data_IF_014449221589
#
_entry.id   IF_014449221589
#
_cell.length_a   1.000
_cell.length_b   1.000
_cell.length_c   1.000
_cell.angle_alpha   90.00
_cell.angle_beta   90.00
_cell.angle_gamma   90.00
#
_symmetry.space_group_name_H-M   'P 1'
#
loop_
_entity.id
_entity.type
_entity.pdbx_description
1 polymer ?
#
# COMPACT_ATOMS: atom_id res chain seq x y z
N UNK A 1 -57.69 33.79 -15.45
CA UNK A 1 -56.51 33.19 -15.88
C UNK A 1 -55.26 33.82 -16.38
N UNK A 2 -54.60 33.98 -15.65
CA UNK A 2 -52.55 34.34 -15.41
C UNK A 2 -52.02 34.21 -14.17
N UNK A 3 -51.00 33.21 -14.18
CA UNK A 3 -50.45 32.58 -13.11
C UNK A 3 -49.08 33.12 -12.53
N UNK A 4 -49.44 33.84 -11.02
CA UNK A 4 -48.64 34.47 -10.73
C UNK A 4 -47.59 33.31 -9.30
N UNK A 5 -46.63 32.81 -9.53
CA UNK A 5 -45.84 32.55 -8.71
C UNK A 5 -45.34 33.10 -7.91
N UNK A 6 -45.56 32.88 -6.68
CA UNK A 6 -45.42 33.47 -5.36
C UNK A 6 -43.95 32.39 -4.62
N UNK A 7 -43.21 32.74 -4.45
CA UNK A 7 -42.05 32.03 -3.87
C UNK A 7 -42.78 31.93 -2.02
N UNK A 8 -42.60 30.71 -1.90
CA UNK A 8 -42.73 30.30 -0.16
C UNK A 8 -41.17 30.17 0.44
N UNK A 9 -40.72 31.18 0.65
CA UNK A 9 -39.89 30.78 2.00
C UNK A 9 -40.10 30.55 3.11
N UNK A 10 -40.24 29.16 3.29
CA UNK A 10 -40.63 28.41 4.79
C UNK A 10 -39.07 28.14 5.56
N UNK A 11 -38.35 29.47 6.52
CA UNK A 11 -37.71 29.10 7.00
C UNK A 11 -37.77 28.44 8.24
N UNK A 12 -37.90 27.29 9.12
CA UNK A 12 -38.33 26.82 10.80
C UNK A 12 -36.62 26.93 11.18
N UNK A 13 -36.40 28.27 12.12
CA UNK A 13 -35.06 28.00 13.02
C UNK A 13 -35.68 27.42 13.96
N UNK A 14 -34.98 26.36 14.30
CA UNK A 14 -35.09 26.08 15.68
C UNK A 14 -33.65 26.13 16.27
N UNK A 15 -33.24 27.24 18.09
CA UNK A 15 -31.88 27.31 18.39
C UNK A 15 -31.66 26.15 18.84
N UNK A 16 -30.32 26.28 18.29
CA UNK A 16 -29.24 25.31 18.84
C UNK A 16 -28.84 25.64 20.30
N UNK A 17 -29.27 24.81 20.85
CA UNK A 17 -28.93 24.96 22.67
C UNK A 17 -27.17 24.82 22.55
N UNK A 18 -26.39 25.66 22.65
CA UNK A 18 -24.91 25.05 22.99
C UNK A 18 -24.88 24.95 24.23
N UNK A 19 -24.56 23.34 24.65
CA UNK A 19 -24.39 23.15 25.51
C UNK A 19 -22.92 22.93 25.85
N UNK A 20 -22.13 23.85 26.88
CA UNK A 20 -20.57 23.87 27.40
C UNK A 20 -20.46 22.71 27.74
N UNK A 21 -19.42 21.82 28.21
CA UNK A 21 -19.25 20.76 28.87
C UNK A 21 -19.00 21.66 30.02
N UNK A 22 -19.45 21.29 31.11
CA UNK A 22 -19.07 21.52 32.44
C UNK A 22 -18.18 20.51 32.80
N UNK A 23 -16.94 21.19 33.12
CA UNK A 23 -15.76 19.81 33.68
C UNK A 23 -16.54 20.11 35.54
N UNK A 24 -16.11 18.98 36.37
CA UNK A 24 -16.16 18.85 37.61
C UNK A 24 -15.09 19.19 38.75
N UNK A 25 -15.11 20.28 39.43
CA UNK A 25 -14.33 20.60 40.47
C UNK A 25 -12.72 19.49 40.39
N UNK A 26 -11.45 20.15 40.64
CA UNK A 26 -10.40 18.97 41.28
C UNK A 26 -10.76 19.41 42.57
N UNK A 27 -10.63 17.84 43.48
CA UNK A 27 -10.11 17.79 44.71
C UNK A 27 -8.65 17.13 44.48
N UNK A 28 -7.47 18.21 45.12
CA UNK A 28 -6.48 18.07 45.62
C UNK A 28 -6.03 16.73 46.41
N UNK A 29 -4.84 15.76 46.21
CA UNK A 29 -4.17 15.18 47.57
C UNK A 29 -2.85 14.29 46.39
N UNK A 30 -1.79 15.11 46.70
CA UNK A 30 -0.44 14.19 46.54
C UNK A 30 -0.70 13.55 47.12
N UNK A 31 0.28 11.88 47.22
CA UNK A 31 1.65 11.87 47.78
C UNK A 31 2.78 11.64 46.70
N UNK A 32 3.91 11.86 47.31
CA UNK A 32 4.65 11.35 46.88
C UNK A 32 5.26 10.02 47.34
N UNK A 33 6.17 9.41 45.85
CA UNK A 33 6.88 8.64 46.04
C UNK A 33 7.87 8.47 44.62
N UNK A 34 9.14 8.26 45.13
CA UNK A 34 10.47 8.24 43.93
C UNK A 34 9.92 6.48 44.18
N UNK A 35 9.53 6.09 42.67
CA UNK A 35 10.33 4.78 42.58
C UNK A 35 11.51 4.74 41.51
N UNK A 36 12.87 3.65 41.47
CA UNK A 36 13.21 3.71 40.51
C UNK A 36 12.67 2.40 40.00
N UNK A 37 12.44 2.41 38.51
CA UNK A 37 12.40 1.81 37.64
C UNK A 37 13.62 1.54 36.95
N UNK A 38 14.23 -0.04 37.34
CA UNK A 38 15.37 -0.64 36.98
C UNK A 38 15.47 -0.93 35.36
N UNK A 39 16.76 -0.23 35.01
CA UNK A 39 17.33 -0.97 33.51
C UNK A 39 16.96 -2.71 33.21
N UNK A 40 16.12 -2.65 32.28
CA UNK A 40 15.61 -3.85 31.76
C UNK A 40 16.69 -4.55 30.28
N UNK A 41 17.17 -5.41 30.38
CA UNK A 41 18.45 -5.39 29.22
C UNK A 41 18.15 -5.55 27.88
N UNK A 42 18.56 -5.64 26.87
CA UNK A 42 18.32 -5.29 25.53
C UNK A 42 18.21 -7.00 24.77
N UNK A 43 17.77 -6.97 23.91
CA UNK A 43 17.58 -8.32 22.68
C UNK A 43 17.19 -9.14 22.72
N UNK A 44 15.91 -9.90 22.10
CA UNK A 44 15.13 -10.75 21.90
C UNK A 44 15.22 -10.72 20.29
N UNK A 45 16.00 -12.01 19.61
CA UNK A 45 16.49 -11.82 18.18
C UNK A 45 14.81 -12.95 17.59
N UNK A 46 13.96 -12.27 16.97
CA UNK A 46 12.73 -12.90 16.40
C UNK A 46 13.24 -13.93 15.30
N UNK A 47 13.34 -15.10 15.21
CA UNK A 47 13.65 -16.01 13.82
C UNK A 47 12.49 -15.89 13.15
N UNK A 48 13.04 -15.17 11.87
CA UNK A 48 12.03 -15.11 10.60
C UNK A 48 11.18 -16.29 10.14
N UNK A 49 10.27 -16.67 10.14
CA UNK A 49 10.06 -17.66 9.55
C UNK A 49 9.34 -17.49 8.55
N UNK A 50 10.47 -18.38 7.48
CA UNK A 50 10.64 -18.45 6.00
C UNK A 50 8.97 -19.13 4.95
N UNK A 51 7.38 -18.06 5.33
CA UNK A 51 6.82 -18.73 4.13
C UNK A 51 6.02 -17.45 3.88
N UNK A 52 7.34 -16.65 2.79
CA UNK A 52 6.58 -15.67 1.94
C UNK A 52 6.90 -16.20 0.64
N UNK A 53 6.29 -17.00 0.02
CA UNK A 53 5.93 -17.34 -1.75
C UNK A 53 6.25 -16.11 -2.57
N UNK A 54 7.64 -15.83 -2.48
CA UNK A 54 8.55 -15.13 -3.17
C UNK A 54 8.88 -15.68 -4.22
N UNK A 55 8.33 -15.73 -5.50
CA UNK A 55 8.46 -16.21 -6.78
C UNK A 55 9.93 -15.18 -7.22
N UNK A 56 10.87 -15.50 -8.14
CA UNK A 56 11.89 -14.40 -7.77
C UNK A 56 12.67 -15.29 -9.52
N UNK A 57 12.32 -14.47 -10.68
CA UNK A 57 12.58 -14.86 -12.02
C UNK A 57 13.57 -14.01 -12.78
N UNK A 58 14.32 -14.38 -12.74
CA UNK A 58 15.89 -13.17 -13.16
C UNK A 58 16.28 -13.89 -14.79
N UNK A 59 16.23 -13.11 -15.42
CA UNK A 59 16.30 -13.27 -17.26
C UNK A 59 18.04 -12.70 -17.57
N UNK A 60 18.25 -13.88 -18.01
CA UNK A 60 19.75 -13.95 -18.17
C UNK A 60 19.92 -13.82 -20.21
N UNK A 61 20.21 -12.58 -20.32
CA UNK A 61 20.87 -12.25 -21.78
C UNK A 61 22.28 -12.63 -22.35
N UNK A 62 22.18 -13.13 -23.20
CA UNK A 62 23.97 -13.75 -23.50
C UNK A 62 24.13 -13.04 -24.79
N UNK A 63 25.02 -11.78 -25.38
CA UNK A 63 25.39 -11.73 -26.63
C UNK A 63 26.33 -10.66 -25.99
N UNK A 64 27.49 -10.91 -25.89
CA UNK A 64 29.22 -9.94 -26.17
C UNK A 64 30.01 -10.76 -26.50
N UNK A 65 30.36 -10.73 -27.65
CA UNK A 65 31.49 -11.08 -28.74
C UNK A 65 32.63 -10.48 -28.33
N UNK A 66 33.61 -11.13 -28.43
CA UNK A 66 35.23 -11.02 -28.16
C UNK A 66 35.64 -10.08 -29.22
N UNK A 67 36.81 -9.42 -28.58
CA UNK A 67 37.61 -8.17 -29.33
C UNK A 67 38.56 -8.73 -29.52
N UNK A 68 39.77 -8.79 -29.56
CA UNK A 68 41.11 -8.80 -29.54
C UNK A 68 41.93 -7.85 -28.89
N UNK A 69 42.88 -8.42 -28.04
CA UNK A 69 43.92 -7.84 -27.57
C UNK A 69 45.09 -7.50 -28.14
N UNK A 70 45.53 -6.17 -28.73
CA UNK A 70 47.61 -6.18 -28.73
C UNK A 70 47.48 -4.70 -28.96
N UNK A 71 48.86 -4.64 -28.50
CA UNK A 71 49.68 -3.38 -29.23
C UNK A 71 49.83 -2.51 -27.69
N UNK A 72 50.54 -2.05 -26.88
CA UNK A 72 51.33 -1.23 -26.50
C UNK A 72 52.11 -0.37 -27.59
N UNK A 73 53.20 0.55 -27.53
CA UNK A 73 54.27 0.58 -26.92
C UNK A 73 54.42 2.12 -26.19
N UNK A 74 55.47 1.89 -25.15
CA UNK A 74 56.70 2.86 -25.11
C UNK A 74 56.03 4.07 -24.01
N UNK A 75 56.96 4.01 -22.68
CA UNK A 75 57.29 4.99 -21.71
C UNK A 75 58.37 6.04 -22.18
N UNK A 76 58.51 7.56 -21.74
CA UNK A 76 59.98 8.13 -21.23
C UNK A 76 59.59 9.07 -20.31
N UNK A 77 60.51 9.44 -19.43
CA UNK A 77 59.95 10.16 -17.79
C UNK A 77 60.09 11.44 -18.06
N UNK A 78 59.01 11.75 -16.82
CA UNK A 78 59.79 13.29 -16.19
C UNK A 78 58.61 14.15 -16.06
N UNK A 79 58.14 14.27 -14.23
CA UNK A 79 57.05 15.33 -14.43
C UNK A 79 55.96 14.91 -13.06
N UNK A 80 56.92 15.31 -12.02
CA UNK A 80 56.04 15.60 -10.67
C UNK A 80 54.86 16.08 -10.61
N UNK A 81 53.57 15.35 -10.34
CA UNK A 81 52.70 16.40 -10.44
C UNK A 81 51.35 15.73 -9.21
N UNK A 82 51.49 15.69 -8.05
CA UNK A 82 50.52 14.81 -7.00
C UNK A 82 49.41 15.31 -7.47
N UNK A 83 48.41 14.66 -8.26
CA UNK A 83 47.66 14.80 -8.31
C UNK A 83 46.90 13.07 -7.30
N UNK A 84 46.14 13.14 -6.00
CA UNK A 84 45.49 12.29 -5.51
C UNK A 84 44.43 11.04 -6.30
N UNK A 85 45.03 10.60 -7.09
CA UNK A 85 44.02 8.95 -7.56
C UNK A 85 43.33 8.71 -6.84
N UNK A 86 42.41 8.93 -5.97
CA UNK A 86 41.43 8.09 -5.25
C UNK A 86 40.91 7.43 -6.06
N UNK A 87 40.95 6.71 -7.30
CA UNK A 87 40.42 5.06 -7.78
C UNK A 87 39.61 4.76 -6.42
N UNK A 88 38.94 5.00 -6.03
CA UNK A 88 37.61 4.33 -5.61
C UNK A 88 36.43 3.79 -6.09
N UNK A 89 36.92 2.44 -6.69
CA UNK A 89 35.70 1.69 -7.07
C UNK A 89 34.40 1.64 -6.41
N UNK A 90 33.64 2.94 -6.93
CA UNK A 90 32.35 3.10 -7.14
C UNK A 90 31.85 1.88 -7.40
N UNK A 91 31.15 0.55 -6.42
CA UNK A 91 30.91 -0.24 -7.44
C UNK A 91 29.48 0.23 -7.65
N UNK A 92 28.91 0.64 -9.19
CA UNK A 92 27.47 1.12 -9.78
C UNK A 92 26.56 0.73 -8.49
N UNK A 93 25.92 1.99 -8.34
CA UNK A 93 24.57 1.33 -7.54
C UNK A 93 23.79 0.92 -8.46
N UNK A 94 22.68 0.26 -8.33
CA UNK A 94 21.82 -0.54 -9.27
C UNK A 94 20.93 0.76 -9.41
N UNK A 95 21.04 1.49 -11.17
CA UNK A 95 20.78 2.37 -11.69
C UNK A 95 19.35 2.89 -11.78
N UNK A 96 18.40 1.99 -11.46
CA UNK A 96 16.75 1.87 -10.94
C UNK A 96 16.29 1.70 -9.61
N UNK A 97 15.44 2.86 -9.59
CA UNK A 97 14.92 2.43 -8.10
C UNK A 97 13.68 1.33 -7.97
N UNK A 98 13.96 0.48 -7.33
CA UNK A 98 12.61 -0.24 -7.33
C UNK A 98 11.46 0.17 -7.18
N UNK A 99 10.51 -0.23 -7.37
CA UNK A 99 9.05 0.14 -7.56
C UNK A 99 8.36 -1.11 -6.82
N UNK A 100 7.82 -0.55 -5.98
CA UNK A 100 6.39 -1.33 -5.29
C UNK A 100 4.88 -0.78 -4.89
N UNK A 101 4.11 -1.14 -6.11
CA UNK A 101 3.03 -1.23 -6.31
C UNK A 101 2.05 -1.98 -5.24
N UNK A 102 1.44 -1.30 -4.17
CA UNK A 102 0.76 -2.29 -3.26
C UNK A 102 -1.04 -1.65 -2.87
N UNK A 103 -1.41 -2.43 -2.23
CA UNK A 103 -2.70 -2.67 -1.54
C UNK A 103 -2.99 -3.01 -0.16
N UNK A 104 -3.96 -2.62 0.29
CA UNK A 104 -4.02 -2.72 1.94
C UNK A 104 -5.97 -3.35 1.78
N UNK A 105 -5.90 -4.38 2.65
CA UNK A 105 -7.32 -4.45 3.39
C UNK A 105 -7.32 -4.71 4.94
N UNK A 106 -8.77 -3.48 5.23
CA UNK A 106 -8.94 -3.30 6.49
C UNK A 106 -10.24 -3.74 6.75
N UNK A 107 -10.37 -4.06 8.23
CA UNK A 107 -11.54 -4.35 8.43
C UNK A 107 -11.71 -3.32 10.15
N UNK A 108 -12.77 -2.86 10.63
CA UNK A 108 -13.19 -2.30 11.78
C UNK A 108 -12.56 -3.20 12.81
N UNK A 109 -11.52 -2.66 13.62
CA UNK A 109 -11.14 -2.87 15.20
C UNK A 109 -12.12 -2.91 16.18
N UNK A 110 -12.81 -3.83 16.61
CA UNK A 110 -13.96 -4.02 17.71
C UNK A 110 -12.82 -4.08 18.46
N UNK A 111 -11.91 -4.95 18.73
CA UNK A 111 -11.44 -4.52 19.90
C UNK A 111 -10.68 -2.94 20.54
N UNK A 112 -10.48 -2.30 19.77
CA UNK A 112 -10.06 -1.06 19.61
C UNK A 112 -11.36 0.06 20.08
N UNK A 113 -12.27 0.06 19.33
CA UNK A 113 -13.71 0.33 19.23
C UNK A 113 -14.34 0.12 21.04
N UNK A 114 -14.13 -1.25 21.19
CA UNK A 114 -14.84 -1.38 22.77
C UNK A 114 -13.92 -0.94 23.31
N UNK A 115 -12.48 -0.77 24.06
CA UNK A 115 -11.80 -0.14 24.37
C UNK A 115 -12.00 1.66 24.69
N UNK A 116 -12.11 2.14 23.45
CA UNK A 116 -12.50 3.66 23.31
C UNK A 116 -13.79 4.07 23.77
N UNK A 117 -15.35 2.74 23.87
CA UNK A 117 -16.07 3.42 24.17
C UNK A 117 -16.76 2.71 25.03
N UNK A 118 -15.62 2.13 26.04
CA UNK A 118 -16.08 1.59 27.01
C UNK A 118 -17.28 0.24 27.43
N UNK A 119 -17.49 -0.37 26.03
CA UNK A 119 -18.80 -1.26 25.59
C UNK A 119 -17.82 -2.74 26.05
N UNK A 120 -18.64 -2.90 27.31
CA UNK A 120 -18.66 -5.00 27.58
C UNK A 120 -18.77 -5.77 26.51
N UNK A 121 -18.55 -7.04 26.99
CA UNK A 121 -18.90 -7.96 26.27
C UNK A 121 -19.91 -8.42 25.98
N UNK A 122 -21.36 -8.16 26.76
CA UNK A 122 -22.43 -8.17 26.53
C UNK A 122 -22.82 -7.67 25.06
N UNK A 123 -22.56 -6.47 24.52
CA UNK A 123 -22.63 -5.92 23.35
C UNK A 123 -21.71 -7.09 22.22
N UNK A 124 -22.37 -7.06 21.28
CA UNK A 124 -22.49 -8.17 20.32
C UNK A 124 -20.98 -7.04 19.05
N UNK A 125 -19.92 -7.58 18.62
CA UNK A 125 -19.38 -7.21 17.49
C UNK A 125 -19.71 -6.36 16.30
N UNK A 126 -21.11 -6.86 15.57
CA UNK A 126 -21.85 -6.52 14.77
C UNK A 126 -22.47 -5.10 15.34
N UNK A 127 -22.91 -5.05 16.96
CA UNK A 127 -23.30 -3.84 17.21
C UNK A 127 -22.40 -2.36 17.28
N UNK A 128 -21.15 -3.13 18.04
CA UNK A 128 -20.06 -2.39 18.23
C UNK A 128 -19.82 -1.96 16.71
N UNK A 129 -19.21 -2.58 15.79
CA UNK A 129 -18.83 -1.97 14.37
C UNK A 129 -19.94 -0.79 13.49
N UNK A 130 -21.18 -1.02 13.80
CA UNK A 130 -22.56 -0.71 13.52
C UNK A 130 -22.55 0.91 14.15
N UNK A 131 -21.84 0.58 15.41
CA UNK A 131 -22.05 1.65 16.37
C UNK A 131 -21.13 2.66 15.62
N UNK A 132 -19.41 2.58 15.82
CA UNK A 132 -18.47 3.02 15.01
C UNK A 132 -18.85 3.63 13.64
N UNK A 133 -19.73 2.56 12.79
CA UNK A 133 -19.88 3.27 11.46
C UNK A 133 -20.88 4.54 11.69
N UNK A 134 -22.11 4.33 12.45
CA UNK A 134 -23.19 4.93 11.89
C UNK A 134 -22.65 6.87 12.90
N UNK A 135 -21.77 6.67 14.07
CA UNK A 135 -20.70 7.79 14.46
C UNK A 135 -20.00 8.47 13.40
N UNK A 136 -19.70 7.67 12.59
CA UNK A 136 -18.75 8.31 11.15
C UNK A 136 -19.66 8.85 10.34
N UNK A 137 -20.72 8.34 9.94
CA UNK A 137 -21.58 8.35 8.93
C UNK A 137 -22.18 10.60 9.62
N UNK A 138 -22.69 10.24 11.22
CA UNK A 138 -22.47 11.39 11.53
C UNK A 138 -22.01 12.35 11.78
N UNK A 139 -20.37 12.24 11.67
CA UNK A 139 -19.34 13.47 11.75
C UNK A 139 -18.90 14.22 10.34
N UNK A 140 -18.73 12.71 9.34
CA UNK A 140 -18.36 12.98 8.10
C UNK A 140 -18.91 12.59 6.88
N UNK A 141 -20.33 12.11 7.11
CA UNK A 141 -21.08 11.07 5.70
C UNK A 141 -20.30 10.14 5.50
N UNK A 142 -20.34 9.09 5.93
CA UNK A 142 -18.59 8.45 6.17
C UNK A 142 -19.18 6.72 6.41
N UNK A 143 -19.13 5.57 5.52
CA UNK A 143 -19.49 4.57 5.66
C UNK A 143 -18.51 3.64 5.93
N UNK A 144 -17.33 4.17 6.60
CA UNK A 144 -15.96 3.36 7.26
C UNK A 144 -15.70 3.99 8.22
N UNK A 145 -14.91 2.88 9.36
CA UNK A 145 -14.85 3.53 10.60
C UNK A 145 -13.03 4.58 10.70
N UNK A 146 -12.94 5.43 11.72
CA UNK A 146 -11.82 6.40 11.32
C UNK A 146 -10.73 5.13 11.25
N UNK A 147 -9.25 6.01 10.89
CA UNK A 147 -8.07 5.23 10.39
C UNK A 147 -6.98 4.23 11.90
N UNK A 148 -7.57 4.88 12.80
CA UNK A 148 -7.22 4.27 14.43
C UNK A 148 -8.08 3.28 15.00
N UNK A 149 -9.54 3.35 14.16
CA UNK A 149 -10.17 2.05 14.45
C UNK A 149 -10.56 1.05 13.20
N UNK A 150 -9.30 1.24 12.18
CA UNK A 150 -9.59 0.32 11.29
C UNK A 150 -8.11 -0.96 11.58
N UNK A 151 -8.29 -2.62 11.36
CA UNK A 151 -7.51 -3.16 11.32
C UNK A 151 -6.87 -3.43 10.09
N UNK A 152 -5.50 -4.29 10.18
CA UNK A 152 -5.34 -4.57 8.53
C UNK A 152 -5.39 -6.18 8.93
N UNK A 153 -5.36 -6.33 7.79
CA UNK A 153 -5.98 -7.94 7.55
C UNK A 153 -5.32 -8.94 6.33
N UNK A 154 -5.06 -7.60 5.22
CA UNK A 154 -4.30 -8.08 3.86
C UNK A 154 -3.59 -7.04 3.41
N UNK A 155 -2.07 -7.39 2.90
CA UNK A 155 -1.42 -6.56 2.25
C UNK A 155 -0.90 -7.23 1.03
N UNK A 156 -0.88 -6.84 0.07
CA UNK A 156 -0.20 -7.11 -1.33
C UNK A 156 0.28 -6.34 -2.08
N UNK A 157 1.99 -6.66 -2.53
CA UNK A 157 2.53 -6.04 -2.97
C UNK A 157 3.40 -6.74 -4.65
N UNK A 158 3.71 -5.76 -5.41
CA UNK A 158 4.20 -6.10 -6.70
C UNK A 158 5.61 -5.41 -6.86
N UNK A 159 6.35 -6.00 -6.66
CA UNK A 159 8.27 -5.46 -6.35
C UNK A 159 8.96 -5.72 -7.89
N UNK A 160 8.49 -4.35 -8.30
CA UNK A 160 9.57 -4.44 -9.45
C UNK A 160 11.04 -3.81 -9.55
N UNK A 161 11.59 -4.57 -9.95
CA UNK A 161 13.48 -4.35 -10.07
C UNK A 161 14.39 -4.94 -10.51
N UNK A 162 15.34 -4.79 -10.85
CA UNK A 162 16.59 -5.25 -11.44
C UNK A 162 16.56 -6.79 -11.81
N UNK A 163 16.01 -6.65 -10.61
CA UNK A 163 15.93 -8.64 -10.67
C UNK A 163 14.90 -9.32 -11.26
N UNK A 164 14.48 -8.71 -11.31
CA UNK A 164 12.41 -8.96 -11.75
C UNK A 164 11.55 -8.27 -11.41
N UNK A 165 10.47 -8.87 -11.36
CA UNK A 165 8.71 -8.83 -10.73
C UNK A 165 8.68 -10.19 -9.86
N UNK A 166 8.13 -9.55 -8.51
CA UNK A 166 7.75 -10.48 -7.73
C UNK A 166 6.44 -10.09 -7.07
N UNK A 167 5.30 -11.03 -6.83
CA UNK A 167 3.89 -10.90 -6.13
C UNK A 167 4.60 -11.13 -5.05
N UNK A 168 4.04 -10.51 -4.01
CA UNK A 168 4.05 -10.93 -2.39
C UNK A 168 3.08 -10.32 -1.76
N UNK A 169 1.92 -11.69 -1.14
CA UNK A 169 0.83 -11.39 -0.32
C UNK A 169 1.23 -11.72 1.67
N UNK A 170 0.75 -10.87 1.93
CA UNK A 170 0.88 -10.51 3.61
C UNK A 170 -0.82 -10.88 3.90
N UNK A 171 -1.00 -10.98 5.49
CA UNK A 171 -2.55 -11.38 6.08
C UNK A 171 -2.33 -12.51 5.95
N UNK A 172 -1.29 -13.56 6.12
CA UNK A 172 -1.95 -15.08 6.23
C UNK A 172 -1.99 -15.21 7.86
N UNK A 173 -3.19 -15.82 8.43
CA UNK A 173 -3.77 -16.28 9.72
C UNK A 173 -2.49 -16.08 11.00
N UNK A 174 -1.70 -17.13 10.81
CA UNK A 174 -0.97 -17.32 11.31
C UNK A 174 0.30 -16.40 11.86
N UNK A 175 0.23 -15.29 11.49
CA UNK A 175 1.06 -13.95 11.45
C UNK A 175 0.25 -13.12 12.34
N UNK A 176 -0.68 -13.09 12.76
CA UNK A 176 -1.61 -12.08 12.36
C UNK A 176 -1.43 -11.15 12.41
N UNK A 177 -1.92 -9.56 12.76
CA UNK A 177 -1.41 -8.60 12.06
C UNK A 177 -0.15 -7.94 12.15
N UNK A 178 0.33 -8.02 13.42
CA UNK A 178 1.61 -7.39 13.65
C UNK A 178 2.66 -8.24 12.90
N UNK A 179 2.76 -9.29 13.14
CA UNK A 179 3.72 -10.42 11.44
C UNK A 179 3.33 -9.67 10.33
N UNK A 180 1.84 -9.76 9.85
CA UNK A 180 1.67 -8.53 8.50
C UNK A 180 2.50 -7.50 8.15
N UNK A 181 2.57 -6.76 9.51
CA UNK A 181 2.56 -5.26 8.98
C UNK A 181 4.02 -5.56 9.03
N UNK A 182 5.25 -6.28 9.87
CA UNK A 182 6.37 -6.48 9.94
C UNK A 182 6.94 -6.84 8.47
N UNK A 183 6.48 -7.96 8.25
CA UNK A 183 6.85 -8.84 6.67
C UNK A 183 6.90 -7.59 5.68
N UNK A 184 6.12 -6.72 5.65
CA UNK A 184 5.49 -6.07 4.91
C UNK A 184 6.18 -4.72 4.87
N UNK A 185 6.98 -3.76 6.36
CA UNK A 185 7.74 -3.04 6.29
C UNK A 185 9.25 -3.58 6.14
N UNK A 186 9.77 -4.95 6.28
CA UNK A 186 11.14 -5.52 6.13
C UNK A 186 11.35 -5.96 4.73
N UNK A 187 10.33 -6.02 4.06
CA UNK A 187 10.31 -6.02 1.96
C UNK A 187 10.16 -4.06 1.73
N UNK A 188 10.23 -3.37 2.84
CA UNK A 188 10.78 -1.76 1.98
C UNK A 188 12.06 -1.69 2.71
N UNK A 189 12.11 -2.02 3.70
CA UNK A 189 13.64 -2.08 4.28
C UNK A 189 14.36 -2.56 3.38
N UNK A 190 14.12 -3.71 2.97
CA UNK A 190 15.34 -4.34 2.09
C UNK A 190 15.24 -3.42 1.06
N UNK A 191 14.16 -3.39 -0.06
CA UNK A 191 14.92 -2.79 -1.13
C UNK A 191 14.69 -1.26 -1.40
N UNK A 192 14.16 -0.53 -0.36
CA UNK A 192 14.33 0.99 -0.56
C UNK A 192 13.14 1.20 -1.75
N UNK A 193 12.09 0.46 -1.80
CA UNK A 193 11.35 0.85 -3.07
C UNK A 193 10.86 2.86 -3.02
N UNK A 194 10.23 3.00 -4.45
CA UNK A 194 9.43 4.38 -4.57
C UNK A 194 8.21 3.29 -4.32
N UNK A 195 7.24 3.62 -3.71
CA UNK A 195 5.88 3.51 -3.03
C UNK A 195 5.12 3.61 -3.60
N UNK A 196 3.99 2.76 -4.61
CA UNK A 196 3.36 3.21 -5.58
C UNK A 196 1.54 2.69 -4.88
N UNK A 197 0.32 3.33 -5.09
CA UNK A 197 -0.75 2.89 -4.91
C UNK A 197 -2.12 3.50 -5.58
N UNK A 198 -3.06 2.74 -5.64
CA UNK A 198 -4.29 3.18 -5.65
C UNK A 198 -5.13 3.71 -4.57
N UNK A 199 -5.40 5.21 -4.61
CA UNK A 199 -6.09 5.95 -3.44
C UNK A 199 -5.47 5.23 -1.83
N UNK A 200 -4.54 5.04 -1.52
CA UNK A 200 -3.60 4.63 -0.62
C UNK A 200 -3.38 5.57 -0.08
N UNK A 201 -3.28 6.87 0.13
CA UNK A 201 -2.99 7.99 0.41
C UNK A 201 -4.42 7.79 1.93
N UNK A 202 -5.21 7.21 1.57
CA UNK A 202 -6.57 7.38 2.56
C UNK A 202 -6.39 6.18 3.54
N UNK A 203 -5.65 5.02 2.90
CA UNK A 203 -5.18 3.70 4.15
C UNK A 203 -4.15 3.93 4.90
N UNK A 204 -3.20 4.61 4.18
CA UNK A 204 -1.71 4.14 5.32
C UNK A 204 -1.90 4.97 6.45
N UNK A 205 -2.68 6.10 6.80
CA UNK A 205 -3.34 6.51 8.28
C UNK A 205 -3.63 5.28 9.07
N UNK A 206 -4.16 4.56 8.63
CA UNK A 206 -4.82 3.07 9.61
C UNK A 206 -3.48 2.46 9.65
N UNK A 207 -2.29 2.15 8.66
CA UNK A 207 -1.05 1.60 8.37
C UNK A 207 -0.40 1.87 9.55
N UNK A 208 -0.61 3.21 9.85
CA UNK A 208 0.86 4.26 10.77
C UNK A 208 0.28 3.99 12.04
N UNK A 209 -1.20 3.65 12.34
CA UNK A 209 -2.00 3.90 13.64
C UNK A 209 -1.39 2.29 14.01
N UNK A 210 -1.65 1.69 12.87
CA UNK A 210 -1.61 -0.13 13.24
C UNK A 210 -0.04 -0.37 14.04
N UNK A 211 1.16 0.24 13.02
CA UNK A 211 2.29 0.28 13.13
C UNK A 211 3.21 0.51 14.70
N UNK A 212 1.98 1.86 14.72
CA UNK A 212 2.78 2.30 16.26
C UNK A 212 1.74 1.48 17.35
N UNK A 213 0.56 0.97 17.27
CA UNK A 213 -0.08 0.13 17.89
C UNK A 213 0.79 -1.04 18.33
N UNK A 214 1.55 -1.48 17.70
CA UNK A 214 2.19 -2.91 17.67
C UNK A 214 3.21 -2.82 17.77
N UNK A 215 4.01 -1.38 17.76
CA UNK A 215 5.66 -1.41 17.86
C UNK A 215 6.18 -1.67 16.77
N UNK A 216 5.80 -1.87 15.51
CA UNK A 216 6.44 -2.26 14.18
C UNK A 216 7.25 -1.06 13.58
N UNK A 217 8.98 -1.59 13.93
CA UNK A 217 9.66 -0.51 13.54
C UNK A 217 9.82 -0.34 11.59
N UNK A 218 10.10 0.49 11.09
CA UNK A 218 10.25 0.57 9.80
C UNK A 218 11.15 2.24 9.79
N UNK A 219 12.05 2.59 9.50
CA UNK A 219 13.01 3.37 9.54
C UNK A 219 13.16 4.29 8.22
N UNK A 220 13.38 3.04 7.41
CA UNK A 220 13.29 3.39 6.02
C UNK A 220 11.99 3.95 5.36
N UNK A 221 11.19 3.59 5.58
CA UNK A 221 9.76 3.93 5.20
C UNK A 221 9.07 5.39 5.71
N UNK A 222 9.71 5.83 7.21
CA UNK A 222 9.27 6.74 7.81
C UNK A 222 10.25 8.15 7.23
N UNK A 223 11.21 7.68 6.86
CA UNK A 223 12.51 8.63 6.16
C UNK A 223 11.84 9.29 4.56
N UNK A 224 11.23 7.88 4.17
CA UNK A 224 11.26 8.41 2.37
C UNK A 224 9.86 8.84 2.12
N UNK A 225 9.64 10.70 1.85
CA UNK A 225 8.66 10.93 1.10
C UNK A 225 8.47 10.62 -0.59
N UNK A 226 8.77 9.63 -0.63
CA UNK A 226 8.49 9.05 -2.16
C UNK A 226 7.04 7.80 -2.27
N UNK A 227 6.21 7.91 -1.77
CA UNK A 227 4.78 7.62 -2.09
C UNK A 227 4.22 8.33 -3.48
N UNK A 228 3.83 7.30 -3.89
CA UNK A 228 2.98 7.84 -5.27
C UNK A 228 1.30 7.36 -5.17
N UNK A 229 0.56 8.61 -4.82
CA UNK A 229 -0.61 7.86 -5.10
C UNK A 229 -1.15 7.68 -6.16
N UNK A 230 -1.61 6.98 -7.54
CA UNK A 230 -2.17 7.05 -8.55
C UNK A 230 -3.44 7.90 -8.56
N UNK A 231 -4.27 7.52 -7.88
CA UNK A 231 -5.94 7.77 -7.83
C UNK A 231 -5.90 9.38 -7.80
N UNK A 232 -5.20 9.75 -6.64
CA UNK A 232 -4.89 11.19 -6.53
C UNK A 232 -4.03 11.84 -7.41
N UNK A 233 -3.32 11.14 -8.04
CA UNK A 233 -2.55 12.25 -9.37
C UNK A 233 -3.41 12.60 -10.53
N UNK A 234 -4.16 11.24 -10.85
CA UNK A 234 -4.71 11.51 -11.73
C UNK A 234 -6.07 12.34 -11.89
N UNK A 235 -6.77 12.31 -10.31
CA UNK A 235 -7.39 13.03 -10.12
C UNK A 235 -6.99 14.36 -9.74
N UNK A 236 -5.59 15.02 -10.01
CA UNK A 236 -5.42 16.13 -9.80
C UNK A 236 -5.81 16.72 -8.10
N UNK A 237 -5.19 15.58 -7.39
CA UNK A 237 -6.09 15.73 -6.00
C UNK A 237 -7.37 16.68 -5.52
N UNK A 238 -8.48 16.30 -6.45
CA UNK A 238 -10.08 16.42 -6.30
C UNK A 238 -9.97 14.84 -6.04
N UNK A 239 -11.11 15.00 -4.74
CA UNK A 239 -11.58 13.87 -3.79
C UNK A 239 -13.06 13.10 -4.81
N UNK A 240 -13.59 14.29 -5.07
CA UNK A 240 -14.84 13.37 -6.10
C UNK A 240 -14.18 13.26 -7.32
N UNK A 241 -13.18 13.35 -8.24
CA UNK A 241 -12.77 13.41 -9.12
C UNK A 241 -12.73 11.73 -9.04
N UNK A 242 -12.09 10.85 -7.80
CA UNK A 242 -11.48 9.83 -7.95
C UNK A 242 -12.49 8.49 -8.38
N UNK A 243 -11.76 8.16 -9.24
CA UNK A 243 -12.22 6.97 -10.16
C UNK A 243 -12.00 5.58 -8.88
N UNK A 244 -12.78 4.30 -9.61
CA UNK A 244 -12.65 2.94 -9.24
C UNK A 244 -11.09 2.21 -9.92
N UNK A 245 -10.30 1.55 -9.64
CA UNK A 245 -9.59 1.34 -10.10
C UNK A 245 -10.21 -0.29 -10.65
N UNK A 246 -10.50 -0.34 -10.89
CA UNK A 246 -11.16 -1.58 -11.15
C UNK A 246 -11.66 -1.06 -12.54
N UNK A 247 -12.93 0.17 -12.68
CA UNK A 247 -13.51 0.20 -13.91
C UNK A 247 -12.14 1.20 -14.47
N UNK A 248 -11.40 1.65 -14.53
CA UNK A 248 -9.75 2.12 -15.35
C UNK A 248 -9.03 1.06 -15.46
N UNK A 249 -8.60 -0.23 -14.70
CA UNK A 249 -8.41 -1.15 -15.26
C UNK A 249 -9.16 -2.17 -16.30
N UNK A 250 -10.48 -2.16 -16.50
CA UNK A 250 -11.27 -2.93 -17.41
C UNK A 250 -10.79 -1.66 -18.69
N UNK A 251 -11.48 -0.92 -18.49
CA UNK A 251 -11.11 0.21 -19.84
C UNK A 251 -10.03 0.44 -20.69
N UNK A 252 -8.72 0.00 -19.62
CA UNK A 252 -7.32 0.07 -19.58
C UNK A 252 -7.43 -1.00 -20.37
N UNK A 253 -8.11 -1.94 -20.52
CA UNK A 253 -8.22 -3.51 -21.20
C UNK A 253 -7.75 -4.69 -20.59
N UNK A 254 -7.14 -4.39 -19.28
CA UNK A 254 -7.28 -5.92 -18.38
C UNK A 254 -8.54 -6.50 -17.69
N UNK A 255 -8.06 -7.32 -18.21
CA UNK A 255 -9.32 -8.48 -17.54
C UNK A 255 -9.68 -8.33 -15.99
N UNK A 256 -10.86 -8.58 -15.81
CA UNK A 256 -11.60 -8.24 -14.37
C UNK A 256 -12.87 -8.26 -14.15
N UNK A 257 -13.22 -8.53 -12.90
CA UNK A 257 -15.05 -8.51 -12.44
C UNK A 257 -14.77 -6.96 -11.75
N UNK A 258 -15.90 -6.60 -10.94
CA UNK A 258 -15.78 -5.96 -9.78
C UNK A 258 -15.44 -6.86 -8.52
N UNK A 259 -14.54 -6.27 -7.58
CA UNK A 259 -14.25 -6.75 -6.80
C UNK A 259 -15.24 -6.59 -5.24
N UNK A 260 -14.62 -7.23 -4.17
CA UNK A 260 -15.36 -6.83 -2.80
C UNK A 260 -15.47 -5.61 -2.64
N UNK A 261 -16.56 -4.54 -2.36
CA UNK A 261 -16.73 -3.30 -1.66
C UNK A 261 -16.32 -3.76 -0.19
N UNK A 262 -16.37 -2.38 0.66
CA UNK A 262 -15.52 -2.90 1.85
C UNK A 262 -16.76 -3.31 3.26
N UNK A 263 -17.94 -3.49 2.65
CA UNK A 263 -18.78 -3.86 3.65
C UNK A 263 -18.56 -5.79 3.16
N UNK A 264 -18.46 -6.30 1.97
CA UNK A 264 -18.15 -7.28 1.47
C UNK A 264 -16.74 -7.49 2.04
N UNK A 265 -15.89 -7.39 2.07
CA UNK A 265 -14.58 -7.17 2.92
C UNK A 265 -14.79 -7.49 4.45
N UNK A 266 -15.93 -6.97 5.39
CA UNK A 266 -16.10 -7.21 6.53
C UNK A 266 -17.01 -8.72 6.81
N UNK A 267 -17.94 -8.66 6.02
CA UNK A 267 -18.72 -9.83 5.82
C UNK A 267 -17.70 -11.14 5.06
N UNK A 268 -16.69 -11.14 4.72
CA UNK A 268 -15.47 -11.94 4.15
C UNK A 268 -14.89 -12.64 5.16
N UNK A 269 -13.86 -10.97 6.19
CA UNK A 269 -13.74 -11.39 7.54
C UNK A 269 -14.43 -12.14 8.27
N UNK A 270 -15.82 -11.59 8.83
CA UNK A 270 -16.60 -12.45 10.03
C UNK A 270 -16.85 -14.02 9.80
N UNK A 271 -17.18 -14.30 8.28
CA UNK A 271 -17.26 -15.11 7.74
C UNK A 271 -15.91 -16.32 7.66
N UNK A 272 -14.61 -15.87 8.51
CA UNK A 272 -13.17 -16.72 7.95
C UNK A 272 -12.33 -16.94 6.55
N UNK A 273 -13.04 -16.01 5.50
CA UNK A 273 -12.96 -15.98 4.47
C UNK A 273 -11.79 -14.70 3.69
N UNK A 274 -10.55 -15.01 4.90
CA UNK A 274 -9.38 -14.12 4.84
C UNK A 274 -8.82 -14.28 3.31
N UNK A 275 -8.62 -15.65 2.68
CA UNK A 275 -7.96 -15.97 1.61
C UNK A 275 -8.89 -14.95 0.15
N UNK A 276 -9.80 -15.06 0.66
CA UNK A 276 -10.81 -14.20 -0.88
C UNK A 276 -10.49 -12.27 -0.20
N UNK A 277 -10.45 -12.24 0.94
CA UNK A 277 -9.39 -10.55 1.17
C UNK A 277 -8.44 -10.72 0.57
N UNK A 278 -7.12 -11.19 1.22
CA UNK A 278 -5.63 -11.60 0.24
C UNK A 278 -6.23 -11.61 -1.14
N UNK A 279 -6.76 -12.60 -2.02
CA UNK A 279 -6.84 -12.77 -3.39
C UNK A 279 -6.96 -11.75 -3.97
N UNK A 280 -8.07 -10.63 -3.37
CA UNK A 280 -8.95 -9.59 -4.05
C UNK A 280 -7.34 -8.28 -4.19
N UNK A 281 -6.56 -8.06 -2.59
CA UNK A 281 -5.49 -6.94 -2.67
C UNK A 281 -4.82 -7.40 -3.50
N UNK A 282 -4.30 -8.88 -3.57
CA UNK A 282 -3.43 -9.22 -4.66
C UNK A 282 -3.99 -8.98 -6.26
N UNK A 283 -5.08 -8.85 -6.38
CA UNK A 283 -5.05 -8.54 -8.19
C UNK A 283 -5.34 -6.88 -7.79
N UNK A 284 -5.60 -6.23 -6.70
CA UNK A 284 -5.69 -4.78 -6.77
C UNK A 284 -4.06 -4.05 -6.98
N UNK A 285 -3.80 -4.69 -6.20
CA UNK A 285 -1.88 -4.95 -6.47
C UNK A 285 -1.37 -4.75 -7.88
N UNK A 286 -1.40 -5.70 -8.60
CA UNK A 286 -1.53 -6.19 -9.43
C UNK A 286 -2.01 -5.15 -10.74
N UNK A 287 -3.38 -4.75 -10.34
CA UNK A 287 -3.59 -3.95 -11.21
C UNK A 287 -3.39 -2.42 -11.02
N UNK A 288 -2.83 -1.87 -10.02
CA UNK A 288 -2.06 -1.03 -9.20
C UNK A 288 -0.84 -0.78 -10.22
N UNK A 289 -0.23 -2.05 -10.37
CA UNK A 289 1.21 -2.10 -11.02
C UNK A 289 1.28 -1.81 -12.16
N UNK A 290 -0.04 -2.29 -12.88
CA UNK A 290 -0.14 -2.13 -14.45
C UNK A 290 -0.32 -0.92 -15.13
N UNK A 291 -1.65 -0.40 -14.34
CA UNK A 291 -1.82 1.05 -14.34
C UNK A 291 -0.94 1.74 -13.91
N UNK A 292 0.10 1.90 -13.20
CA UNK A 292 1.55 2.58 -13.14
C UNK A 292 2.61 2.45 -14.24
N UNK A 293 2.55 1.19 -14.78
CA UNK A 293 3.08 1.25 -16.11
C UNK A 293 2.84 1.69 -17.27
N UNK A 294 1.42 1.91 -17.31
CA UNK A 294 0.89 2.63 -18.24
C UNK A 294 0.88 4.33 -18.13
N UNK A 295 0.53 4.47 -16.86
CA UNK A 295 0.69 6.09 -16.45
C UNK A 295 2.29 6.48 -16.98
N UNK A 296 3.20 5.55 -16.39
CA UNK A 296 4.80 5.98 -16.78
C UNK A 296 5.14 6.08 -18.13
N UNK A 297 4.20 5.38 -19.12
CA UNK A 297 4.89 5.54 -20.48
C UNK A 297 3.85 6.59 -21.14
N UNK A 298 2.54 6.94 -20.74
CA UNK A 298 1.95 8.03 -21.06
C UNK A 298 2.78 9.39 -20.61
N UNK A 299 3.47 9.71 -19.57
CA UNK A 299 3.99 10.51 -19.19
C UNK A 299 5.75 10.08 -19.84
N UNK A 300 5.46 9.89 -21.16
CA UNK A 300 6.60 9.73 -21.57
C UNK A 300 8.08 8.95 -21.50
N UNK A 301 8.03 8.80 -19.52
CA UNK A 301 9.31 7.95 -19.04
C UNK A 301 9.46 6.28 -19.04
N UNK A 302 8.82 5.47 -20.12
CA UNK A 302 8.37 4.68 -20.77
C UNK A 302 8.53 5.19 -22.18
N UNK A 303 9.12 4.46 -22.76
CA UNK A 303 8.92 4.09 -24.45
C UNK A 303 8.05 3.05 -24.53
N UNK A 304 7.06 3.02 -25.64
CA UNK A 304 6.17 1.61 -25.84
C UNK A 304 6.96 0.47 -25.75
N UNK A 305 8.07 0.44 -26.36
CA UNK A 305 9.21 -1.24 -26.15
C UNK A 305 9.13 -1.57 -24.72
N UNK A 306 10.25 -0.04 -24.47
CA UNK A 306 9.94 -0.63 -22.19
C UNK A 306 8.44 -0.56 -21.60
N UNK A 307 7.57 -0.07 -21.96
CA UNK A 307 6.50 -0.83 -21.48
C UNK A 307 5.80 -1.97 -21.80
N UNK A 308 6.19 -2.62 -23.54
CA UNK A 308 5.78 -3.59 -23.57
C UNK A 308 6.68 -4.97 -22.63
N UNK A 309 7.88 -4.52 -22.57
CA UNK A 309 8.52 -4.97 -22.18
C UNK A 309 7.83 -5.22 -20.27
N UNK A 310 7.88 -4.23 -19.86
CA UNK A 310 7.91 -4.12 -18.70
C UNK A 310 6.43 -4.66 -18.01
N UNK A 311 5.12 -4.24 -19.05
CA UNK A 311 4.10 -5.59 -18.77
C UNK A 311 4.14 -7.07 -19.04
N UNK A 312 5.38 -7.27 -19.92
CA UNK A 312 5.79 -8.62 -20.22
C UNK A 312 6.58 -9.32 -18.74
N UNK A 313 7.47 -8.34 -18.12
CA UNK A 313 7.58 -9.36 -16.66
C UNK A 313 6.82 -9.21 -15.98
N UNK A 314 5.51 -8.18 -15.62
CA UNK A 314 4.78 -8.83 -14.72
C UNK A 314 3.55 -10.11 -15.11
N UNK A 315 3.27 -9.97 -16.48
CA UNK A 315 3.17 -11.23 -16.74
C UNK A 315 3.49 -12.56 -17.01
N UNK A 316 4.84 -12.44 -16.87
CA UNK A 316 5.76 -13.95 -16.82
C UNK A 316 5.87 -14.14 -15.11
N UNK A 317 5.53 -13.09 -14.24
CA UNK A 317 5.33 -13.59 -12.85
C UNK A 317 4.41 -14.16 -12.53
N UNK A 318 3.17 -13.24 -13.13
CA UNK A 318 2.03 -14.20 -12.80
C UNK A 318 1.65 -15.41 -13.27
N UNK A 319 2.43 -15.97 -14.43
CA UNK A 319 2.45 -17.24 -15.10
C UNK A 319 3.13 -18.34 -14.33
N UNK A 320 4.17 -17.70 -13.68
CA UNK A 320 4.99 -18.56 -12.78
C UNK A 320 4.27 -18.46 -11.51
N UNK A 321 3.33 -18.19 -11.06
CA UNK A 321 2.71 -18.15 -9.60
C UNK A 321 1.68 -18.95 -9.73
N UNK A 322 1.36 -19.83 -10.78
CA UNK A 322 0.64 -20.60 -11.76
C UNK A 322 -0.59 -21.29 -10.60
N UNK A 323 -1.12 -20.12 -10.06
CA UNK A 323 -2.59 -20.47 -9.90
C UNK A 323 -4.00 -19.69 -10.10
N UNK A 324 -5.33 -21.11 -10.40
CA UNK A 324 -6.26 -20.65 -10.92
C UNK A 324 -6.76 -19.72 -11.10
N UNK A 325 -6.70 -18.62 -10.24
CA UNK A 325 -6.84 -17.20 -10.05
C UNK A 325 -6.30 -16.45 -11.44
N UNK A 326 -4.78 -16.77 -11.12
CA UNK A 326 -3.45 -16.17 -12.51
C UNK A 326 -4.27 -16.80 -13.71
N UNK A 327 -4.12 -17.94 -14.07
CA UNK A 327 -4.42 -18.87 -15.19
C UNK A 327 -5.88 -18.22 -15.67
N UNK A 328 -6.80 -17.58 -14.92
CA UNK A 328 -8.13 -16.94 -15.49
C UNK A 328 -7.94 -15.40 -16.04
N UNK A 329 -7.03 -14.72 -15.16
CA UNK A 329 -6.76 -13.65 -15.33
C UNK A 329 -5.70 -13.81 -16.85
N UNK A 330 -5.10 -14.50 -17.08
CA UNK A 330 -4.09 -14.30 -18.35
C UNK A 330 -4.88 -14.80 -18.78
N UNK A 331 -5.93 -15.85 -19.10
CA UNK A 331 -6.45 -16.54 -20.74
C UNK A 331 -7.38 -14.91 -20.84
N UNK A 332 -7.71 -14.12 -19.66
CA UNK A 332 -8.49 -13.05 -20.42
C UNK A 332 -7.57 -11.89 -20.55
N UNK A 333 -6.44 -11.94 -20.51
CA UNK A 333 -5.85 -10.90 -21.24
C UNK A 333 -4.70 -10.64 -22.41
N UNK A 334 -4.98 -9.16 -23.54
CA UNK A 334 -4.69 -9.06 -24.01
C UNK A 334 -3.45 -9.23 -24.09
N UNK A 335 -2.44 -9.72 -25.30
CA UNK A 335 -0.85 -9.77 -25.20
C UNK A 335 -0.47 -8.22 -25.88
N UNK A 336 -0.75 -7.89 -26.47
CA UNK A 336 -0.58 -5.99 -26.68
C UNK A 336 -1.49 -5.64 -25.68
N UNK A 337 -0.88 -4.91 -24.91
CA UNK A 337 -1.23 -3.79 -23.99
C UNK A 337 -1.46 -2.54 -24.09
N UNK A 338 -0.88 -1.93 -25.46
CA UNK A 338 -1.25 -0.83 -26.19
C UNK A 338 -2.76 -0.93 -26.48
N UNK A 339 -3.13 -2.36 -26.92
CA UNK A 339 -4.36 -2.55 -27.60
C UNK A 339 -4.12 -2.17 -29.15
N UNK A 340 -4.85 -2.43 -30.42
CA UNK A 340 -5.11 -1.93 -31.54
C UNK A 340 -5.99 -1.00 -30.89
N UNK A 341 -6.41 0.42 -31.30
CA UNK A 341 -7.20 1.79 -31.22
C UNK A 341 -8.47 1.04 -30.95
N UNK A 342 -9.07 1.22 -29.62
CA UNK A 342 -10.28 0.97 -30.06
C UNK A 342 -11.48 2.02 -30.92
#
# INVERSE_FOLDING_TARGET
MEIGYGKLCGGFHLPLLKQKPVLPPGSGRRPSRCARIARAPSTSSFPLARDTLSIVVSGGDPARSKHDASQQPARLPGGLCAAYNLTSTIAALPTVTPILSFDIETVPDVAGIRLLTGFDDTITDHNVVEYALQRRRAEIDADFVAPHLQKVVAIAAVLGSDEGVALHSFGAPELGEAGTLAAFFALVEKHAPRLVSWAGSAQLPALHCRALMHGVAAPRYWEQDRHLDLAERLALASRESRVSLVDIARLSGLPGKAGLDRLAIWHAYENGRLDAIRAKSETDAVYTCLVHLRFEHLAGRLSPDAYRAEVGRVRRALEAADSARWRDFLAAWPLDPLGASR
#
